data_IF_556950274423
#
_entry.id   IF_556950274423
#
_cell.length_a   1.000
_cell.length_b   1.000
_cell.length_c   1.000
_cell.angle_alpha   90.00
_cell.angle_beta   90.00
_cell.angle_gamma   90.00
#
_symmetry.space_group_name_H-M   'P 1'
#
loop_
_entity.id
_entity.type
_entity.pdbx_description
1 polymer ?
#
# COMPACT_ATOMS: atom_id res chain seq x y z
N UNK A 1 49.63 -9.06 -2.43
CA UNK A 1 48.83 -10.42 -2.73
C UNK A 1 47.79 -10.28 -2.18
N UNK A 2 46.61 -10.63 -3.46
CA UNK A 2 45.23 -10.38 -2.69
C UNK A 2 45.35 -11.44 -1.87
N UNK A 3 44.59 -11.23 -0.70
CA UNK A 3 43.91 -12.90 0.40
C UNK A 3 42.59 -12.46 -0.51
N UNK A 4 42.33 -14.18 -1.32
CA UNK A 4 40.76 -14.62 -1.18
C UNK A 4 39.88 -13.65 -0.35
N UNK A 5 38.62 -13.99 -1.15
CA UNK A 5 37.69 -13.63 -0.16
C UNK A 5 37.61 -13.92 1.11
N UNK A 6 37.65 -13.97 2.44
CA UNK A 6 37.39 -14.89 3.50
C UNK A 6 36.54 -15.45 3.43
N UNK A 7 36.55 -17.04 4.10
CA UNK A 7 35.73 -18.28 4.05
C UNK A 7 34.12 -17.41 4.83
N UNK A 8 33.08 -18.53 4.12
CA UNK A 8 32.02 -17.87 5.23
C UNK A 8 31.99 -18.16 6.57
N UNK A 9 32.70 -19.26 6.91
CA UNK A 9 33.25 -19.23 8.33
C UNK A 9 33.39 -17.85 9.49
N UNK A 10 34.67 -17.50 8.13
CA UNK A 10 35.38 -16.64 9.09
C UNK A 10 34.65 -15.08 9.04
N UNK A 11 33.97 -15.08 7.91
CA UNK A 11 33.27 -13.86 7.98
C UNK A 11 32.20 -13.87 8.80
N UNK A 12 31.03 -15.13 9.11
CA UNK A 12 30.26 -15.42 10.14
C UNK A 12 30.82 -14.90 11.57
N UNK A 13 31.92 -15.18 12.12
CA UNK A 13 32.71 -15.29 13.52
C UNK A 13 33.15 -13.71 13.48
N UNK A 14 33.15 -13.10 12.27
CA UNK A 14 33.46 -11.74 12.60
C UNK A 14 32.06 -10.52 12.83
N UNK A 15 31.07 -10.82 12.03
CA UNK A 15 29.88 -9.95 12.29
C UNK A 15 29.46 -10.83 13.21
N UNK A 16 29.41 -11.82 13.89
CA UNK A 16 28.80 -12.03 15.02
C UNK A 16 29.57 -11.55 16.25
N UNK A 17 30.96 -10.56 16.06
CA UNK A 17 31.46 -10.36 17.23
C UNK A 17 31.46 -8.83 16.93
N UNK A 18 31.22 -8.32 15.73
CA UNK A 18 31.20 -6.85 15.27
C UNK A 18 30.25 -6.55 14.46
N UNK A 19 29.18 -6.59 14.04
CA UNK A 19 28.33 -6.43 13.09
C UNK A 19 28.51 -5.07 11.92
N UNK A 20 29.48 -4.23 12.78
CA UNK A 20 30.17 -2.97 11.72
C UNK A 20 31.21 -3.57 10.90
N UNK A 21 32.20 -4.69 11.09
CA UNK A 21 32.43 -5.34 10.25
C UNK A 21 31.80 -5.79 8.97
N UNK A 22 30.93 -5.67 9.07
CA UNK A 22 30.33 -6.07 7.93
C UNK A 22 30.36 -5.11 6.02
N UNK A 23 30.55 -3.93 6.83
CA UNK A 23 30.96 -2.87 5.71
C UNK A 23 32.04 -2.77 5.38
N UNK A 24 32.71 -3.97 5.73
CA UNK A 24 34.35 -4.29 5.04
C UNK A 24 34.34 -5.81 4.28
N UNK A 25 33.18 -6.34 4.48
CA UNK A 25 33.69 -7.88 3.67
C UNK A 25 33.42 -7.56 2.47
N UNK A 26 34.05 -7.96 1.94
CA UNK A 26 34.12 -8.04 -0.07
C UNK A 26 33.41 -9.64 -0.30
N UNK A 27 31.99 -9.50 -0.87
CA UNK A 27 31.28 -10.27 -1.42
C UNK A 27 30.92 -11.14 -0.09
N UNK A 28 30.32 -10.73 0.56
CA UNK A 28 29.44 -11.34 1.93
C UNK A 28 28.35 -12.54 1.49
N UNK A 29 28.41 -13.72 2.07
CA UNK A 29 27.34 -14.98 1.39
C UNK A 29 26.05 -14.16 2.45
N UNK A 30 24.91 -14.94 1.72
CA UNK A 30 23.29 -14.69 1.91
C UNK A 30 23.78 -14.99 3.39
N UNK A 31 24.31 -16.16 3.75
CA UNK A 31 24.21 -16.59 5.85
C UNK A 31 24.54 -15.39 6.73
N UNK A 32 25.59 -14.85 6.01
CA UNK A 32 26.65 -13.23 6.99
C UNK A 32 25.38 -12.80 6.41
N UNK A 33 24.87 -12.22 5.35
CA UNK A 33 23.91 -10.98 5.09
C UNK A 33 22.61 -11.39 6.62
N UNK A 34 22.34 -12.90 6.44
CA UNK A 34 21.02 -12.95 7.21
C UNK A 34 21.39 -12.38 8.46
N UNK A 35 22.96 -13.24 9.17
CA UNK A 35 23.09 -13.07 10.20
C UNK A 35 23.03 -11.54 11.08
N UNK A 36 23.69 -10.22 9.45
CA UNK A 36 23.61 -8.91 10.09
C UNK A 36 22.63 -8.62 10.08
N UNK A 37 21.25 -9.20 9.39
CA UNK A 37 19.79 -8.94 9.85
C UNK A 37 19.36 -9.04 10.90
N UNK A 38 19.79 -10.19 11.64
CA UNK A 38 19.33 -10.68 12.69
C UNK A 38 19.86 -9.79 14.13
N UNK A 39 20.72 -8.76 14.28
CA UNK A 39 21.57 -8.13 14.92
C UNK A 39 20.25 -6.36 14.84
N UNK A 40 20.58 -6.14 13.72
CA UNK A 40 19.43 -5.01 13.31
C UNK A 40 18.94 -5.16 11.88
N UNK A 41 17.66 -5.19 11.79
CA UNK A 41 16.93 -5.32 10.47
C UNK A 41 17.50 -4.12 8.96
N UNK A 42 17.37 -3.16 9.73
CA UNK A 42 17.68 -2.05 8.81
C UNK A 42 18.97 -1.59 8.28
N UNK A 43 19.96 -2.66 8.30
CA UNK A 43 21.00 -3.04 7.83
C UNK A 43 20.96 -3.33 6.48
N UNK A 44 19.78 -3.38 5.88
CA UNK A 44 19.23 -4.01 4.84
C UNK A 44 20.16 -3.07 3.99
N UNK A 45 19.74 -1.86 3.79
CA UNK A 45 20.49 -0.52 3.66
C UNK A 45 21.79 -0.81 2.84
N UNK A 46 22.76 -1.37 3.57
CA UNK A 46 24.07 -1.46 3.28
C UNK A 46 24.52 -3.16 2.40
N UNK A 47 22.83 -3.37 1.92
CA UNK A 47 23.31 -5.09 1.18
C UNK A 47 23.32 -4.53 -0.50
N UNK A 48 23.90 -4.54 -1.40
CA UNK A 48 23.68 -5.02 -2.56
C UNK A 48 22.37 -6.14 -3.00
N UNK A 49 21.46 -5.53 -3.58
CA UNK A 49 20.57 -6.18 -4.37
C UNK A 49 20.21 -7.31 -3.36
N UNK A 50 19.16 -6.69 -2.14
CA UNK A 50 19.56 -8.30 -1.22
C UNK A 50 17.86 -9.35 -2.01
N UNK A 51 18.35 -10.62 -1.46
CA UNK A 51 17.64 -11.57 -1.89
C UNK A 51 16.12 -10.90 -1.32
N UNK A 52 15.03 -11.61 -2.14
CA UNK A 52 13.54 -11.66 -1.79
C UNK A 52 13.85 -12.17 -0.45
N UNK A 53 14.25 -13.32 0.14
CA UNK A 53 14.18 -13.86 1.44
C UNK A 53 14.81 -12.85 2.58
N UNK A 54 16.07 -12.29 2.23
CA UNK A 54 16.37 -10.67 3.21
C UNK A 54 15.43 -10.07 3.40
N UNK A 55 14.90 -9.78 2.15
CA UNK A 55 13.79 -8.48 1.98
C UNK A 55 13.14 -8.70 2.91
N UNK A 56 12.06 -10.24 3.02
CA UNK A 56 11.42 -10.23 3.47
C UNK A 56 11.62 -10.80 5.15
N UNK A 57 13.24 -11.40 5.92
CA UNK A 57 13.78 -11.34 7.21
C UNK A 57 13.47 -9.91 8.01
N UNK A 58 14.15 -8.88 7.07
CA UNK A 58 14.26 -7.16 7.22
C UNK A 58 12.49 -6.91 8.02
N UNK A 59 11.80 -7.25 6.85
CA UNK A 59 10.28 -6.93 7.28
C UNK A 59 9.42 -7.29 7.82
N UNK A 60 9.83 -8.90 8.50
CA UNK A 60 9.13 -9.57 9.16
C UNK A 60 10.23 -8.95 10.39
N UNK A 61 11.37 -8.94 10.68
CA UNK A 61 11.79 -8.66 12.09
C UNK A 61 11.03 -6.97 12.42
N UNK A 62 11.05 -5.94 11.42
CA UNK A 62 10.64 -4.27 11.53
C UNK A 62 10.33 -3.79 9.84
N UNK A 63 8.71 -3.70 9.85
CA UNK A 63 7.92 -3.61 8.62
C UNK A 63 8.64 -1.94 8.39
N UNK A 64 9.16 -1.44 9.58
CA UNK A 64 9.83 -0.23 8.86
C UNK A 64 11.02 -0.15 7.96
N UNK A 65 11.59 -1.17 7.78
CA UNK A 65 12.80 -1.76 7.13
C UNK A 65 12.61 -1.59 5.57
N UNK A 66 11.04 -1.50 5.23
CA UNK A 66 10.67 -1.78 3.69
C UNK A 66 11.48 -0.74 3.38
N UNK A 67 11.60 0.82 4.08
CA UNK A 67 12.04 2.38 3.44
C UNK A 67 13.06 1.70 3.38
N UNK A 68 14.20 1.01 3.35
CA UNK A 68 15.43 1.18 3.11
C UNK A 68 15.57 -0.03 2.23
N UNK A 69 14.71 -0.51 1.49
CA UNK A 69 14.94 -1.56 0.33
C UNK A 69 14.75 -0.65 -1.07
N UNK A 70 15.43 -0.89 -1.88
CA UNK A 70 15.28 -0.09 -3.06
C UNK A 70 14.23 -0.46 -3.99
N UNK A 71 14.17 -2.01 -3.92
CA UNK A 71 13.28 -2.84 -4.66
C UNK A 71 12.54 -3.68 -4.56
N UNK A 72 11.53 -3.48 -3.02
CA UNK A 72 10.94 -4.53 -2.68
C UNK A 72 10.27 -5.43 -3.55
N UNK A 73 10.09 -6.81 -3.11
CA UNK A 73 9.56 -7.82 -4.03
C UNK A 73 7.96 -7.52 -3.50
N UNK A 74 6.95 -8.17 -4.55
CA UNK A 74 5.46 -7.58 -4.53
C UNK A 74 4.81 -7.82 -2.97
N UNK A 75 5.82 -9.55 -2.59
CA UNK A 75 5.11 -10.17 -1.54
C UNK A 75 6.09 -9.36 0.03
N UNK A 76 6.53 -8.92 0.00
CA UNK A 76 7.56 -8.05 0.84
C UNK A 76 7.01 -6.69 1.18
N UNK A 77 5.93 -6.25 0.01
CA UNK A 77 5.29 -4.95 -0.06
C UNK A 77 4.20 -5.22 0.54
N UNK A 78 3.40 -6.55 0.27
CA UNK A 78 2.15 -6.61 0.68
C UNK A 78 2.30 -7.35 2.21
N UNK A 79 3.49 -7.71 2.86
CA UNK A 79 4.03 -7.98 4.51
C UNK A 79 3.83 -6.67 5.18
N UNK A 80 4.83 -5.52 4.71
CA UNK A 80 5.15 -4.45 4.72
C UNK A 80 3.72 -3.55 5.38
N UNK A 81 2.97 -3.25 4.27
CA UNK A 81 1.24 -2.45 4.28
C UNK A 81 0.28 -3.11 4.98
N UNK A 82 0.60 -4.58 5.21
CA UNK A 82 -0.72 -5.35 6.30
C UNK A 82 -0.10 -5.60 7.72
N UNK A 83 1.13 -5.12 8.13
CA UNK A 83 1.56 -4.87 9.27
C UNK A 83 1.11 -3.75 9.69
N UNK A 84 1.74 -2.50 8.43
CA UNK A 84 1.42 -1.10 9.38
C UNK A 84 1.08 -0.07 7.56
N UNK A 85 0.00 0.11 7.47
CA UNK A 85 -0.71 0.40 6.18
C UNK A 85 -0.10 2.33 5.92
N UNK A 86 0.32 2.84 7.06
CA UNK A 86 0.92 3.86 6.64
C UNK A 86 2.07 3.53 5.87
N UNK A 87 2.94 2.49 5.55
CA UNK A 87 4.00 2.18 5.02
C UNK A 87 3.68 2.34 3.31
N UNK A 88 2.83 2.21 3.32
CA UNK A 88 2.34 2.25 1.66
C UNK A 88 2.65 3.55 0.95
N UNK A 89 2.77 4.44 1.65
CA UNK A 89 3.59 5.65 0.96
C UNK A 89 5.08 5.60 0.64
N UNK A 90 5.64 5.01 1.24
CA UNK A 90 6.77 4.82 1.17
C UNK A 90 7.53 3.61 -0.20
N UNK A 91 6.02 3.02 -0.87
CA UNK A 91 6.06 2.05 -2.16
C UNK A 91 6.19 2.85 -3.33
N UNK A 92 7.47 3.05 -3.85
CA UNK A 92 7.29 3.67 -5.26
C UNK A 92 6.91 3.07 -6.20
N UNK A 93 6.78 1.77 -6.29
CA UNK A 93 5.73 0.95 -7.21
C UNK A 93 4.64 -0.42 -7.09
N UNK A 94 3.78 0.31 -6.31
CA UNK A 94 3.10 -0.77 -5.92
C UNK A 94 2.18 -1.59 -7.03
N UNK A 95 1.92 -3.03 -7.20
CA UNK A 95 1.23 -3.37 -7.71
C UNK A 95 -0.40 -3.22 -7.36
N UNK A 96 -1.06 -3.89 -8.39
CA UNK A 96 -2.66 -3.32 -7.89
C UNK A 96 -2.72 -4.65 -6.51
N UNK A 97 -2.59 -5.18 -6.15
CA UNK A 97 -2.45 -6.42 -4.93
C UNK A 97 -2.10 -5.62 -3.56
N UNK A 98 -1.16 -4.80 -4.14
CA UNK A 98 -0.58 -4.07 -3.01
C UNK A 98 -0.95 -2.87 -2.55
N UNK A 99 -1.65 -2.60 -3.69
CA UNK A 99 -3.04 -0.92 -3.64
C UNK A 99 -3.95 -2.05 -2.75
N UNK A 100 -4.66 -3.35 -3.12
CA UNK A 100 -5.43 -3.25 -2.26
C UNK A 100 -5.13 -3.93 -0.66
N UNK A 101 -4.01 -4.78 -0.81
CA UNK A 101 -3.81 -5.29 0.28
C UNK A 101 -3.29 -3.43 1.89
N UNK A 102 -3.22 -2.50 0.94
CA UNK A 102 -2.96 -1.66 2.00
C UNK A 102 -4.19 -0.71 2.15
N UNK A 103 -5.41 -0.79 1.12
CA UNK A 103 -6.58 -0.04 1.39
C UNK A 103 -7.40 -1.02 2.25
N UNK A 104 -7.14 -2.28 1.90
CA UNK A 104 -8.45 -3.18 3.29
C UNK A 104 -7.54 -3.37 4.50
N UNK A 105 -6.30 -2.87 4.83
CA UNK A 105 -6.06 -2.48 5.81
C UNK A 105 -6.41 -1.45 6.54
N UNK A 106 -5.74 -0.25 5.84
CA UNK A 106 -6.82 1.25 6.37
C UNK A 106 -7.42 1.71 4.83
N UNK A 107 -8.62 1.83 4.97
CA UNK A 107 -9.27 2.61 3.98
C UNK A 107 -8.86 3.79 3.40
N UNK A 108 -8.29 4.66 4.49
CA UNK A 108 -7.68 5.96 4.18
C UNK A 108 -6.45 6.06 3.10
N UNK A 109 -6.21 4.89 2.94
CA UNK A 109 -4.86 5.05 1.47
C UNK A 109 -5.53 5.00 0.90
N UNK A 110 -6.74 4.86 0.46
CA UNK A 110 -7.40 5.36 -1.12
C UNK A 110 -6.69 6.57 -2.06
N UNK A 111 -6.55 7.54 -0.70
CA UNK A 111 -6.21 9.13 -0.82
C UNK A 111 -4.57 8.85 -1.57
N UNK A 112 -3.40 8.26 -1.39
CA UNK A 112 -2.44 8.28 -1.98
C UNK A 112 -2.39 7.47 -2.84
N UNK A 113 -3.58 6.36 -3.85
CA UNK A 113 -3.54 5.87 -5.17
C UNK A 113 -4.40 6.83 -6.12
N UNK A 114 -3.24 6.98 -7.28
CA UNK A 114 -3.67 7.71 -8.30
C UNK A 114 -4.62 7.04 -9.27
N UNK A 115 -5.60 7.29 -9.29
CA UNK A 115 -6.80 6.69 -10.26
C UNK A 115 -7.01 5.26 -10.04
N UNK A 116 -7.67 5.15 -8.67
CA UNK A 116 -8.01 3.66 -8.47
C UNK A 116 -8.85 3.04 -9.17
N UNK A 117 -8.56 1.52 -9.08
CA UNK A 117 -9.38 0.79 -9.72
C UNK A 117 -10.83 0.80 -9.26
N UNK A 118 -12.63 0.74 -10.02
CA UNK A 118 -13.46 0.78 -9.49
C UNK A 118 -13.65 -0.40 -8.28
N UNK A 119 -13.21 -1.61 -8.36
CA UNK A 119 -12.89 -2.07 -7.42
C UNK A 119 -12.20 -1.66 -6.05
N UNK A 120 -11.69 -0.72 -6.09
CA UNK A 120 -10.75 -0.62 -5.42
C UNK A 120 -11.51 0.49 -4.64
N UNK A 121 -12.02 1.75 -5.30
CA UNK A 121 -12.94 2.68 -4.69
C UNK A 121 -14.03 2.20 -3.69
N UNK A 122 -15.18 1.22 -4.65
CA UNK A 122 -15.69 0.23 -3.58
C UNK A 122 -15.37 -0.30 -2.75
N UNK A 123 -14.26 -1.07 -2.85
CA UNK A 123 -13.73 -1.51 -1.39
C UNK A 123 -13.32 -0.43 0.18
N UNK A 124 -12.45 0.75 -0.07
CA UNK A 124 -12.21 2.12 0.61
C UNK A 124 -13.64 2.59 1.12
N UNK A 125 -14.81 2.63 0.56
CA UNK A 125 -15.67 3.86 0.91
C UNK A 125 -17.02 2.61 1.50
N UNK A 126 -16.76 0.95 1.40
CA UNK A 126 -17.51 0.04 1.66
C UNK A 126 -17.02 -0.28 3.41
N UNK A 127 -15.77 0.42 3.51
CA UNK A 127 -14.67 0.26 4.75
C UNK A 127 -15.34 1.67 5.43
N UNK A 128 -15.01 2.54 4.78
CA UNK A 128 -15.54 4.00 5.41
C UNK A 128 -15.40 4.81 4.19
N UNK A 129 -17.23 5.24 4.04
CA UNK A 129 -18.07 5.80 3.48
C UNK A 129 -17.02 7.36 3.20
N UNK A 130 -16.35 7.76 4.25
CA UNK A 130 -16.04 9.26 4.07
C UNK A 130 -14.72 9.08 2.97
N UNK A 131 -14.29 8.01 3.20
CA UNK A 131 -13.21 7.95 1.92
C UNK A 131 -13.18 8.28 0.36
N UNK A 132 -14.58 8.07 0.38
CA UNK A 132 -15.66 9.13 -0.99
C UNK A 132 -14.64 10.34 -1.47
N UNK A 133 -14.49 11.38 -0.70
CA UNK A 133 -14.35 12.61 -0.39
C UNK A 133 -12.71 12.73 -1.70
N UNK A 134 -11.81 11.83 -1.08
CA UNK A 134 -10.25 11.38 -1.26
C UNK A 134 -10.32 10.83 -3.02
N UNK A 135 -11.74 10.42 -3.45
CA UNK A 135 -11.53 9.76 -4.60
C UNK A 135 -11.71 11.09 -5.68
N UNK A 136 -10.84 11.48 -6.48
CA UNK A 136 -11.29 12.03 -7.87
C UNK A 136 -12.51 11.81 -8.69
N UNK A 137 -12.12 10.72 -9.43
CA UNK A 137 -13.45 10.71 -10.03
C UNK A 137 -14.16 9.25 -9.41
N UNK A 138 -15.02 9.19 -8.60
CA UNK A 138 -15.68 7.84 -7.90
C UNK A 138 -16.78 7.69 -8.72
N UNK A 139 -16.56 6.14 -8.81
CA UNK A 139 -17.61 5.47 -10.11
C UNK A 139 -18.73 5.87 -9.31
N UNK A 140 -19.87 5.14 -9.65
CA UNK A 140 -21.48 5.12 -9.65
C UNK A 140 -21.41 4.30 -8.69
N UNK A 141 -21.20 3.37 -8.18
CA UNK A 141 -20.95 2.03 -6.95
C UNK A 141 -20.80 2.92 -6.15
N UNK A 142 -19.59 3.31 -6.01
CA UNK A 142 -19.01 4.09 -4.81
C UNK A 142 -19.24 4.65 -4.03
N UNK A 143 -20.27 5.92 -5.03
CA UNK A 143 -20.70 7.38 -4.49
C UNK A 143 -22.16 6.82 -4.04
N UNK A 144 -22.39 5.57 -4.53
CA UNK A 144 -24.33 5.21 -4.03
C UNK A 144 -24.02 4.57 -2.81
N UNK A 145 -22.87 3.58 -2.46
CA UNK A 145 -22.37 3.60 -1.36
C UNK A 145 -22.13 4.57 -0.31
N UNK A 146 -21.35 5.22 -0.29
CA UNK A 146 -21.35 6.33 0.36
C UNK A 146 -22.73 7.34 0.98
N UNK A 147 -23.37 7.67 -0.19
CA UNK A 147 -24.54 8.51 -0.12
C UNK A 147 -25.71 7.42 0.69
N UNK A 148 -25.43 5.70 1.17
CA UNK A 148 -26.32 4.90 1.47
C UNK A 148 -25.97 5.19 3.05
N UNK A 149 -25.10 4.69 3.23
CA UNK A 149 -24.13 5.30 4.81
C UNK A 149 -24.20 6.56 5.47
N UNK A 150 -23.72 7.82 4.40
CA UNK A 150 -24.18 9.14 4.77
C UNK A 150 -24.40 10.32 3.64
N UNK A 151 -25.72 10.32 3.60
CA UNK A 151 -26.71 11.22 2.66
C UNK A 151 -25.72 12.74 2.70
N UNK A 152 -25.12 13.20 3.70
CA UNK A 152 -24.43 14.34 4.05
C UNK A 152 -23.24 14.11 2.75
N UNK A 153 -22.68 13.43 2.27
CA UNK A 153 -21.79 13.51 1.37
C UNK A 153 -22.03 14.10 -0.16
N UNK A 154 -23.29 14.36 -0.08
CA UNK A 154 -23.70 14.49 -1.41
C UNK A 154 -23.42 16.14 -1.93
N UNK A 155 -23.21 16.67 -0.80
CA UNK A 155 -22.71 18.33 -1.02
C UNK A 155 -21.21 18.19 -1.03
N UNK A 156 -20.39 17.05 -0.22
CA UNK A 156 -19.11 17.08 -0.80
C UNK A 156 -18.63 16.69 -2.39
N UNK A 157 -19.06 15.49 -2.59
CA UNK A 157 -19.40 14.74 -3.78
C UNK A 157 -19.87 15.74 -5.14
N UNK A 158 -20.99 16.59 -4.57
CA UNK A 158 -21.03 17.59 -5.72
C UNK A 158 -20.16 18.60 -6.12
N UNK A 159 -19.67 19.30 -5.02
CA UNK A 159 -18.52 20.38 -4.75
C UNK A 159 -17.63 20.10 -5.36
N UNK A 160 -17.06 18.95 -5.22
CA UNK A 160 -15.39 18.70 -5.29
C UNK A 160 -15.10 18.63 -6.64
N UNK A 161 -15.96 17.69 -7.21
CA UNK A 161 -15.85 17.94 -9.27
C UNK A 161 -17.55 18.05 -9.31
N UNK A 162 -17.91 17.98 -10.39
CA UNK A 162 -19.22 18.02 -11.09
C UNK A 162 -19.07 16.43 -11.64
N UNK A 163 -19.08 15.60 -10.89
CA UNK A 163 -18.57 14.12 -11.24
C UNK A 163 -20.28 13.61 -11.68
N UNK A 164 -20.02 13.41 -13.01
CA UNK A 164 -20.93 13.21 -13.91
C UNK A 164 -22.09 11.88 -13.56
N UNK A 165 -21.45 11.26 -12.68
CA UNK A 165 -22.23 10.73 -11.79
C UNK A 165 -23.21 11.17 -10.87
N UNK A 166 -23.06 11.97 -9.84
CA UNK A 166 -23.73 12.88 -9.87
C UNK A 166 -24.92 13.31 -10.39
N UNK A 167 -24.57 14.33 -11.37
CA UNK A 167 -25.53 14.86 -12.52
C UNK A 167 -26.36 13.99 -12.33
N UNK A 168 -26.31 12.34 -13.33
CA UNK A 168 -26.83 11.39 -13.77
C UNK A 168 -27.66 10.83 -13.20
N UNK A 169 -27.13 10.56 -11.57
CA UNK A 169 -28.10 10.12 -10.29
C UNK A 169 -29.25 11.05 -10.09
N UNK A 170 -28.92 12.50 -10.22
CA UNK A 170 -30.05 13.66 -9.77
C UNK A 170 -30.88 13.64 -10.76
N UNK A 171 -30.18 13.50 -12.40
CA UNK A 171 -31.40 13.42 -13.29
C UNK A 171 -32.02 11.97 -13.09
N UNK A 172 -31.73 10.75 -13.02
CA UNK A 172 -32.06 9.73 -13.12
C UNK A 172 -33.00 9.79 -11.52
N UNK A 173 -32.86 10.48 -10.46
CA UNK A 173 -34.07 10.61 -9.54
C UNK A 173 -35.32 11.63 -9.66
N UNK A 174 -34.84 12.58 -10.70
CA UNK A 174 -36.11 13.17 -10.91
C UNK A 174 -37.13 12.72 -11.92
N UNK A 175 -36.18 12.07 -13.25
CA UNK A 175 -37.43 11.19 -14.12
C UNK A 175 -38.52 10.24 -13.02
N UNK A 176 -37.64 9.43 -12.44
CA UNK A 176 -38.43 8.88 -11.73
C UNK A 176 -39.20 9.34 -10.70
N UNK A 177 -39.08 10.61 -10.11
CA UNK A 177 -40.40 11.36 -9.24
C UNK A 177 -41.48 12.15 -10.69
N UNK A 178 -40.33 12.68 -11.44
CA UNK A 178 -41.82 12.55 -12.74
C UNK A 178 -42.64 11.61 -13.50
N UNK A 179 -42.30 9.95 -13.14
CA UNK A 179 -43.00 9.44 -13.83
C UNK A 179 -44.19 8.60 -12.41
N UNK A 180 -43.57 8.19 -11.19
CA UNK A 180 -44.42 8.15 -9.87
C UNK A 180 -45.75 9.34 -10.47
N UNK A 181 -45.20 10.77 -10.60
CA UNK A 181 -46.63 11.44 -10.30
C UNK A 181 -47.49 11.38 -11.47
N UNK A 182 -47.15 10.54 -12.80
CA UNK A 182 -47.87 10.44 -13.60
C UNK A 182 -49.02 8.94 -13.68
N UNK A 183 -48.19 8.53 -12.78
CA UNK A 183 -49.32 7.20 -12.49
C UNK A 183 -50.37 7.12 -11.26
N UNK A 184 -50.07 8.27 -10.12
CA UNK A 184 -50.94 8.45 -9.52
C UNK A 184 -52.18 9.83 -9.83
N UNK A 185 -51.66 10.62 -10.97
CA UNK A 185 -53.10 10.62 -11.60
C UNK A 185 -54.06 10.10 -12.70
N UNK A 186 -54.30 8.86 -12.63
CA UNK A 186 -54.71 7.62 -13.42
C UNK A 186 -56.14 6.91 -12.60
#
# INVERSE_FOLDING_TARGET
MLLDAPSEKVQLEAVRKDTGVFLYINKPTEKVKSEVLKSDSGQIIYMDNPSGNLQMQAVESDCGSIIFIEHPTEKVQIRAVTADPELFIYIGSPTEKVRYAAVSACADNIMYISRPSEKLQISAVSQDCETVRYIEEPCEKAVIVALKENPGLFMYIHNSSPSRVITTLVEKDMEKKREAGKQEKV
#
